data_IF_628965946434
#
_entry.id   IF_628965946434
#
_cell.length_a   1.000
_cell.length_b   1.000
_cell.length_c   1.000
_cell.angle_alpha   90.00
_cell.angle_beta   90.00
_cell.angle_gamma   90.00
#
_symmetry.space_group_name_H-M   'P 1'
#
loop_
_entity.id
_entity.type
_entity.pdbx_description
1 polymer ?
#
# COMPACT_ATOMS: atom_id res chain seq x y z
N UNK A 1 2.99 -10.81 -31.03
CA UNK A 1 3.07 -12.45 -30.61
C UNK A 1 2.83 -12.47 -29.03
N UNK A 2 1.60 -13.32 -28.66
CA UNK A 2 1.06 -13.63 -27.13
C UNK A 2 2.14 -14.06 -26.60
N UNK A 3 3.05 -13.52 -25.40
CA UNK A 3 3.52 -14.41 -24.76
C UNK A 3 2.50 -15.12 -24.05
N UNK A 4 2.82 -16.53 -23.80
CA UNK A 4 1.84 -17.50 -23.14
C UNK A 4 2.22 -17.84 -21.92
N UNK A 5 0.63 -16.86 -21.14
CA UNK A 5 1.17 -16.66 -19.21
C UNK A 5 0.96 -18.25 -19.17
N UNK A 6 1.65 -18.81 -18.51
CA UNK A 6 1.74 -20.15 -17.80
C UNK A 6 0.61 -20.48 -17.41
N UNK A 7 -0.41 -20.92 -18.30
CA UNK A 7 -1.74 -22.00 -17.13
C UNK A 7 -1.72 -22.29 -16.32
N UNK A 8 -0.84 -22.87 -15.82
CA UNK A 8 -0.41 -23.82 -14.42
C UNK A 8 0.13 -22.99 -12.93
N UNK A 9 0.80 -21.68 -13.35
CA UNK A 9 0.67 -20.46 -12.20
C UNK A 9 -0.63 -20.11 -12.25
N UNK A 10 -1.45 -19.62 -12.86
CA UNK A 10 -2.62 -19.15 -12.46
C UNK A 10 -3.43 -20.25 -12.06
N UNK A 11 -3.75 -21.29 -12.20
CA UNK A 11 -4.12 -22.61 -11.43
C UNK A 11 -3.80 -23.05 -9.92
N UNK A 12 -2.32 -23.04 -9.77
CA UNK A 12 -1.88 -22.66 -8.23
C UNK A 12 -2.01 -21.66 -7.72
N UNK A 13 -2.03 -20.12 -7.96
CA UNK A 13 -2.57 -18.95 -7.64
C UNK A 13 -4.05 -18.95 -7.48
N UNK A 14 -4.79 -19.49 -8.05
CA UNK A 14 -6.46 -19.85 -7.83
C UNK A 14 -6.47 -20.67 -6.71
N UNK A 15 -5.73 -21.51 -6.57
CA UNK A 15 -5.96 -21.95 -5.61
C UNK A 15 -5.60 -21.75 -4.12
N UNK A 16 -4.44 -21.27 -3.80
CA UNK A 16 -4.05 -20.38 -3.00
C UNK A 16 -4.83 -19.27 -2.61
N UNK A 17 -5.19 -19.16 -3.81
CA UNK A 17 -6.02 -17.57 -3.47
C UNK A 17 -7.05 -18.20 -2.81
N UNK A 18 -7.88 -19.44 -3.21
CA UNK A 18 -9.03 -19.48 -2.16
C UNK A 18 -9.02 -19.74 -0.81
N UNK A 19 -7.90 -20.08 -0.35
CA UNK A 19 -7.64 -20.26 0.69
C UNK A 19 -6.65 -19.05 1.52
N UNK A 20 -6.52 -18.05 1.34
CA UNK A 20 -5.78 -17.17 1.72
C UNK A 20 -7.15 -16.10 2.66
N UNK A 21 -8.40 -16.44 2.74
CA UNK A 21 -9.05 -15.95 3.02
C UNK A 21 -9.13 -16.68 4.66
N UNK A 22 -8.93 -17.69 4.95
CA UNK A 22 -8.86 -18.91 5.73
C UNK A 22 -7.78 -18.50 6.95
N UNK A 23 -6.59 -17.74 5.93
CA UNK A 23 -5.17 -17.88 6.81
C UNK A 23 -5.00 -16.30 7.75
N UNK A 24 -6.12 -16.47 8.27
CA UNK A 24 -5.60 -15.26 9.60
C UNK A 24 -5.19 -14.89 10.78
N UNK A 25 -4.04 -16.20 10.95
CA UNK A 25 -2.83 -15.87 11.60
C UNK A 25 -1.71 -15.71 11.05
N UNK A 26 -0.30 -15.33 11.80
CA UNK A 26 1.23 -14.76 10.89
C UNK A 26 1.51 -16.48 10.42
N UNK A 27 1.75 -17.08 11.13
CA UNK A 27 2.61 -18.49 11.55
C UNK A 27 2.17 -19.49 9.92
N UNK A 28 0.41 -19.31 9.55
CA UNK A 28 0.30 -19.93 8.85
C UNK A 28 0.25 -19.54 7.20
N UNK A 29 0.25 -17.96 6.98
CA UNK A 29 0.42 -17.37 6.48
C UNK A 29 2.19 -17.09 5.89
N UNK A 30 2.95 -16.79 6.98
CA UNK A 30 4.64 -17.58 6.52
C UNK A 30 4.95 -18.93 5.85
N UNK A 31 4.25 -19.96 6.71
CA UNK A 31 3.76 -20.99 6.19
C UNK A 31 3.73 -21.20 4.45
N UNK A 32 2.31 -20.59 4.11
CA UNK A 32 1.56 -20.29 2.23
C UNK A 32 3.14 -19.84 2.14
N UNK A 33 3.52 -18.51 2.14
CA UNK A 33 4.62 -17.59 1.59
C UNK A 33 5.78 -18.89 1.43
N UNK A 34 6.40 -19.57 2.63
CA UNK A 34 7.60 -20.34 2.47
C UNK A 34 7.41 -21.21 1.10
N UNK A 35 6.23 -21.75 1.13
CA UNK A 35 5.64 -22.96 0.23
C UNK A 35 5.65 -22.28 -1.21
N UNK A 36 5.34 -20.98 -1.53
CA UNK A 36 4.96 -20.46 -2.76
C UNK A 36 6.31 -19.83 -3.38
N UNK A 37 7.21 -18.87 -2.48
CA UNK A 37 7.97 -17.79 -2.90
C UNK A 37 9.26 -19.01 -3.64
N UNK A 38 9.53 -20.41 -3.62
CA UNK A 38 10.71 -20.96 -4.47
C UNK A 38 10.23 -21.11 -6.23
N UNK A 39 8.83 -21.05 -6.10
CA UNK A 39 8.34 -20.96 -7.39
C UNK A 39 7.94 -19.65 -7.86
N UNK A 40 8.42 -18.62 -7.40
CA UNK A 40 9.02 -17.28 -8.30
C UNK A 40 10.10 -17.07 -8.45
N UNK A 41 10.09 -15.85 -9.66
CA UNK A 41 11.45 -15.51 -10.29
C UNK A 41 11.84 -15.12 -9.04
N UNK A 42 13.50 -15.00 -9.10
CA UNK A 42 14.48 -14.47 -8.38
C UNK A 42 15.31 -13.24 -9.05
N UNK A 43 15.79 -12.16 -8.34
CA UNK A 43 16.98 -11.70 -9.32
C UNK A 43 18.45 -12.41 -8.89
N UNK A 44 18.85 -12.27 -10.15
CA UNK A 44 20.40 -13.45 -9.94
C UNK A 44 21.00 -12.33 -8.65
N UNK A 45 21.45 -13.18 -8.17
CA UNK A 45 22.69 -12.64 -7.61
C UNK A 45 22.40 -11.81 -6.52
N UNK A 46 21.06 -11.37 -6.11
CA UNK A 46 20.46 -10.93 -4.81
C UNK A 46 21.30 -10.82 -3.63
N UNK A 47 21.32 -9.73 -3.19
CA UNK A 47 22.32 -9.38 -2.01
C UNK A 47 21.39 -8.03 -1.72
N UNK A 48 20.79 -8.27 -0.65
CA UNK A 48 19.86 -6.71 -0.40
C UNK A 48 21.13 -5.52 0.29
N UNK A 49 21.12 -4.59 0.48
CA UNK A 49 21.60 -3.84 1.21
C UNK A 49 21.52 -3.73 2.98
N UNK A 50 22.25 -3.00 3.61
CA UNK A 50 22.11 -3.46 5.16
C UNK A 50 20.81 -2.74 5.57
N UNK A 51 20.42 -1.38 4.77
CA UNK A 51 19.17 -0.36 4.84
C UNK A 51 17.73 -1.00 4.43
N UNK A 52 18.14 -1.85 3.56
CA UNK A 52 17.10 -3.02 3.28
C UNK A 52 16.84 -4.10 4.35
N UNK A 53 18.13 -4.30 4.66
CA UNK A 53 17.98 -5.83 5.93
C UNK A 53 17.10 -5.06 6.90
N UNK A 54 18.05 -3.69 7.27
CA UNK A 54 17.34 -3.04 8.90
C UNK A 54 15.79 -2.38 8.83
N UNK A 55 15.04 -2.56 7.42
CA UNK A 55 13.81 -2.04 7.34
C UNK A 55 12.94 -3.22 7.22
N UNK A 56 13.50 -4.58 6.46
CA UNK A 56 12.56 -5.76 6.45
C UNK A 56 12.57 -6.13 7.93
N UNK A 57 13.85 -5.89 8.83
CA UNK A 57 13.99 -6.38 9.93
C UNK A 57 12.17 -5.75 11.13
N UNK A 58 12.91 -4.54 10.53
CA UNK A 58 11.44 -3.57 11.46
C UNK A 58 10.12 -3.98 11.24
N UNK A 59 9.90 -4.49 9.89
CA UNK A 59 8.64 -5.02 9.36
C UNK A 59 8.00 -5.82 9.67
N UNK A 60 9.34 -7.26 10.09
CA UNK A 60 8.75 -8.50 10.58
C UNK A 60 8.91 -8.45 11.76
N UNK A 61 9.48 -7.32 12.93
CA UNK A 61 9.42 -7.35 14.46
C UNK A 61 8.57 -6.60 14.60
N UNK A 62 8.25 -5.67 14.40
CA UNK A 62 7.07 -4.42 15.01
C UNK A 62 6.00 -3.76 13.86
N UNK A 63 6.07 -4.46 12.42
CA UNK A 63 5.19 -4.30 11.25
C UNK A 63 5.11 -3.25 10.53
N UNK A 64 5.86 -2.19 10.93
CA UNK A 64 6.16 -1.20 10.38
C UNK A 64 7.49 -0.36 10.79
N UNK A 65 8.24 0.39 9.43
CA UNK A 65 9.41 0.71 9.54
C UNK A 65 9.57 2.04 9.92
N UNK A 66 10.38 3.00 10.45
CA UNK A 66 10.82 4.36 10.50
C UNK A 66 10.62 4.91 9.33
N UNK A 67 10.26 6.35 9.37
CA UNK A 67 10.50 7.00 8.05
C UNK A 67 11.29 7.05 7.39
N UNK A 68 11.83 7.01 5.94
CA UNK A 68 12.88 7.49 5.05
C UNK A 68 12.52 7.74 3.43
N UNK A 69 13.24 8.32 3.09
CA UNK A 69 12.87 9.64 2.06
C UNK A 69 13.70 8.51 0.66
N UNK A 70 12.68 8.72 -0.46
CA UNK A 70 13.10 8.58 -1.98
C UNK A 70 13.58 9.41 -2.83
N UNK A 71 12.21 10.65 -2.37
CA UNK A 71 12.34 11.53 -3.37
C UNK A 71 13.37 12.80 -2.89
N UNK A 72 13.49 13.68 -3.76
CA UNK A 72 14.00 15.03 -3.46
C UNK A 72 12.84 16.09 -3.58
N UNK A 73 12.94 17.46 -2.83
CA UNK A 73 11.55 17.68 -2.01
C UNK A 73 11.32 18.40 -3.25
N UNK A 74 11.93 18.53 -4.19
CA UNK A 74 11.50 19.19 -6.01
C UNK A 74 10.56 18.25 -6.67
N UNK A 75 11.08 17.30 -6.63
CA UNK A 75 10.67 15.67 -6.93
C UNK A 75 9.17 15.58 -6.51
N UNK A 76 9.45 15.88 -4.94
CA UNK A 76 7.98 15.56 -4.21
C UNK A 76 6.99 16.98 -4.44
N UNK A 77 7.11 17.79 -5.19
CA UNK A 77 6.22 19.28 -5.26
C UNK A 77 5.80 19.27 -6.43
N UNK A 78 6.82 18.03 -7.44
CA UNK A 78 6.77 18.07 -8.79
C UNK A 78 4.99 17.49 -9.06
N UNK A 79 5.49 16.20 -8.32
CA UNK A 79 4.41 14.75 -7.83
C UNK A 79 2.79 15.64 -6.99
N UNK A 80 3.17 16.25 -6.46
CA UNK A 80 2.01 17.22 -5.86
C UNK A 80 1.57 17.52 -7.05
N UNK A 81 2.24 18.69 -7.24
CA UNK A 81 1.29 19.62 -8.37
C UNK A 81 0.92 19.00 -9.42
N UNK A 82 1.03 18.07 -9.94
CA UNK A 82 0.68 17.24 -11.03
C UNK A 82 -0.60 16.48 -10.25
N UNK A 83 -1.19 16.19 -9.44
CA UNK A 83 -2.37 15.43 -8.79
C UNK A 83 -2.63 16.83 -8.74
N UNK A 84 -2.86 17.81 -8.05
CA UNK A 84 -3.50 19.08 -7.56
C UNK A 84 -4.08 19.68 -9.37
N UNK A 85 -3.72 19.84 -10.25
CA UNK A 85 -3.75 19.83 -11.29
C UNK A 85 -4.52 18.48 -12.40
N UNK A 86 -5.14 17.45 -11.82
CA UNK A 86 -5.38 16.13 -12.38
C UNK A 86 -7.11 15.93 -11.53
N UNK A 87 -8.18 15.62 -12.33
CA UNK A 87 -9.21 15.35 -11.67
C UNK A 87 -9.21 14.08 -11.18
N UNK A 88 -10.05 14.47 -10.06
CA UNK A 88 -10.20 13.47 -9.14
C UNK A 88 -11.78 12.83 -8.77
N UNK A 89 -11.82 11.81 -8.45
CA UNK A 89 -13.51 11.62 -8.21
C UNK A 89 -13.80 11.23 -6.63
N UNK A 90 -14.64 11.19 -6.20
CA UNK A 90 -14.89 10.19 -5.11
C UNK A 90 -16.12 8.79 -5.57
N UNK A 91 -15.47 7.66 -4.95
CA UNK A 91 -16.22 6.65 -5.65
C UNK A 91 -17.71 6.69 -4.50
N UNK A 92 -17.57 7.14 -3.55
CA UNK A 92 -18.62 7.38 -2.74
C UNK A 92 -20.40 8.20 -3.31
N UNK A 93 -19.84 9.32 -3.78
CA UNK A 93 -20.61 10.44 -4.63
C UNK A 93 -20.55 10.50 -5.55
N UNK A 94 -20.72 9.50 -6.62
CA UNK A 94 -20.98 9.41 -8.12
C UNK A 94 -21.11 10.40 -9.10
N UNK A 95 -22.32 11.07 -8.07
CA UNK A 95 -23.55 11.96 -8.91
C UNK A 95 -22.37 12.65 -9.34
N UNK A 96 -21.32 13.48 -8.48
CA UNK A 96 -20.75 14.77 -8.95
C UNK A 96 -19.65 14.70 -9.87
N UNK A 97 -19.78 13.53 -10.24
CA UNK A 97 -18.76 13.09 -11.39
C UNK A 97 -17.06 13.55 -11.07
N UNK A 98 -16.42 13.92 -11.78
CA UNK A 98 -14.82 14.39 -11.86
C UNK A 98 -14.90 15.59 -11.71
N UNK A 99 -13.70 16.11 -10.93
CA UNK A 99 -13.52 17.59 -9.91
C UNK A 99 -11.79 17.65 -9.74
N UNK A 100 -11.59 19.24 -9.97
CA UNK A 100 -10.13 19.54 -9.35
C UNK A 100 -10.00 19.41 -7.58
N UNK A 101 -8.82 19.07 -7.05
CA UNK A 101 -8.88 19.41 -5.92
C UNK A 101 -9.23 20.91 -5.04
N UNK A 102 -9.03 21.89 -5.56
CA UNK A 102 -9.72 23.36 -5.27
C UNK A 102 -10.79 23.66 -5.48
N UNK A 103 -12.11 23.01 -6.48
CA UNK A 103 -13.49 22.75 -6.53
C UNK A 103 -13.63 21.53 -6.11
N UNK A 104 -13.81 21.22 -4.79
CA UNK A 104 -14.52 19.98 -4.54
C UNK A 104 -15.64 20.41 -4.25
N UNK A 105 -17.01 19.63 -5.04
CA UNK A 105 -18.41 20.00 -5.56
C UNK A 105 -19.53 19.94 -4.07
N UNK A 106 -18.78 19.26 -2.82
CA UNK A 106 -19.89 18.72 -1.82
C UNK A 106 -18.94 18.77 0.10
N UNK A 107 -19.29 19.74 0.67
CA UNK A 107 -18.81 19.09 1.62
C UNK A 107 -18.79 17.47 2.85
N UNK A 108 -19.87 17.11 1.65
CA UNK A 108 -20.19 15.36 2.19
C UNK A 108 -18.68 14.43 1.80
N UNK A 109 -17.95 15.00 0.76
CA UNK A 109 -16.81 14.55 0.03
C UNK A 109 -15.56 14.57 0.99
N UNK A 110 -14.90 13.50 1.00
CA UNK A 110 -14.07 13.41 2.77
C UNK A 110 -13.13 12.85 1.88
N UNK A 111 -13.02 11.90 0.67
CA UNK A 111 -11.99 11.58 -0.23
C UNK A 111 -12.04 11.52 -1.57
N UNK A 112 -10.80 11.73 -2.41
CA UNK A 112 -11.05 12.06 -3.69
C UNK A 112 -9.83 11.46 -3.64
N UNK A 113 -9.82 10.58 -4.99
CA UNK A 113 -9.05 9.42 -6.34
C UNK A 113 -8.83 9.85 -7.43
N UNK A 114 -7.70 9.23 -7.74
CA UNK A 114 -7.18 9.37 -9.07
C UNK A 114 -7.27 7.82 -9.27
N UNK A 115 -7.78 7.61 -10.95
CA UNK A 115 -7.53 6.38 -11.60
C UNK A 115 -6.08 5.86 -11.64
N UNK A 116 -5.70 4.82 -12.28
CA UNK A 116 -4.97 3.99 -12.45
C UNK A 116 -4.14 4.79 -14.06
N UNK A 117 -4.81 5.32 -14.85
CA UNK A 117 -4.08 6.19 -16.23
C UNK A 117 -2.99 7.31 -15.50
N UNK A 118 -3.81 7.76 -14.33
CA UNK A 118 -3.58 9.32 -14.18
C UNK A 118 -2.05 9.37 -13.03
N UNK A 119 -2.07 8.26 -11.66
CA UNK A 119 -1.32 8.15 -11.08
C UNK A 119 -0.08 7.45 -11.85
N UNK A 120 -0.15 6.41 -12.81
CA UNK A 120 0.99 5.62 -13.23
C UNK A 120 1.53 6.85 -14.41
N UNK A 121 1.13 7.91 -14.90
CA UNK A 121 1.27 9.22 -15.70
C UNK A 121 2.12 9.93 -14.13
N UNK A 122 1.97 9.88 -13.49
CA UNK A 122 2.63 11.03 -12.34
C UNK A 122 4.08 10.90 -12.80
N UNK A 123 4.83 12.33 -12.87
CA UNK A 123 5.73 12.85 -12.79
C UNK A 123 6.77 11.93 -11.13
N UNK A 124 7.85 11.51 -11.53
CA UNK A 124 9.03 10.44 -10.53
C UNK A 124 7.89 9.03 -9.75
N UNK A 125 6.62 9.21 -10.20
CA UNK A 125 5.77 7.68 -9.16
C UNK A 125 6.22 6.61 -9.74
N UNK A 126 6.62 6.17 -10.72
CA UNK A 126 7.08 4.68 -11.54
C UNK A 126 8.32 4.58 -11.15
N UNK A 127 9.38 5.19 -10.58
CA UNK A 127 10.95 5.39 -10.50
C UNK A 127 10.28 5.34 -8.81
N UNK A 128 9.74 5.87 -8.66
CA UNK A 128 9.71 5.65 -6.94
C UNK A 128 9.25 4.54 -6.34
N UNK A 129 8.15 3.90 -7.14
CA UNK A 129 7.21 2.54 -6.65
C UNK A 129 8.58 1.34 -7.25
N UNK A 130 9.59 1.79 -8.49
CA UNK A 130 10.51 0.95 -8.27
C UNK A 130 11.82 1.28 -8.19
N UNK A 131 11.81 1.93 -6.89
CA UNK A 131 13.08 2.13 -6.08
C UNK A 131 14.00 1.15 -5.90
N UNK A 132 15.46 0.51 -5.46
CA UNK A 132 16.05 -0.27 -5.40
C UNK A 132 16.12 -0.76 -4.36
N UNK A 133 15.85 0.41 -2.92
CA UNK A 133 16.13 -0.14 -1.78
C UNK A 133 14.32 -0.70 -1.16
N UNK A 134 13.68 -0.40 -1.75
CA UNK A 134 12.40 -0.74 -1.49
C UNK A 134 11.82 -2.33 -2.29
N UNK A 135 12.35 -2.50 -3.37
CA UNK A 135 12.43 -3.43 -4.18
C UNK A 135 13.54 -5.19 -3.48
N UNK A 136 14.51 -4.10 -3.06
CA UNK A 136 15.47 -5.14 -2.00
C UNK A 136 14.44 -5.33 -1.09
N UNK A 137 13.95 -4.62 -0.34
CA UNK A 137 13.12 -5.13 1.12
C UNK A 137 12.34 -5.72 0.85
N UNK A 138 11.41 -5.59 -0.51
CA UNK A 138 10.82 -6.40 -0.68
C UNK A 138 11.38 -8.30 -1.28
N UNK A 139 12.34 -7.89 -2.01
CA UNK A 139 12.70 -9.68 -2.31
C UNK A 139 12.97 -10.05 -0.99
N UNK A 140 13.71 -9.59 -0.22
CA UNK A 140 13.91 -9.97 0.94
C UNK A 140 12.82 -10.53 2.31
N UNK A 141 11.98 -9.81 1.95
CA UNK A 141 10.88 -9.75 2.81
C UNK A 141 10.27 -11.26 2.21
N UNK A 142 9.74 -11.41 0.78
CA UNK A 142 8.86 -12.68 -0.10
C UNK A 142 9.78 -13.55 -0.04
N UNK A 143 11.18 -13.46 -0.29
CA UNK A 143 12.10 -14.64 -0.88
C UNK A 143 12.01 -14.70 -2.28
N UNK A 144 11.14 -13.77 -3.04
CA UNK A 144 11.47 -13.76 -3.99
C UNK A 144 11.29 -12.53 -5.06
N UNK A 145 11.28 -11.57 -6.46
CA UNK A 145 10.55 -10.87 -6.63
C UNK A 145 9.32 -10.45 -6.13
N UNK A 146 9.15 -9.08 -5.52
CA UNK A 146 7.41 -8.91 -5.51
C UNK A 146 6.64 -8.62 -6.62
N UNK A 147 5.57 -8.55 -6.99
CA UNK A 147 4.43 -7.59 -7.65
C UNK A 147 4.23 -6.35 -7.39
N UNK A 148 4.48 -5.45 -8.01
CA UNK A 148 3.47 -4.20 -7.59
C UNK A 148 1.99 -4.39 -7.89
N UNK A 149 1.29 -3.84 -6.85
CA UNK A 149 -0.23 -4.02 -6.86
C UNK A 149 -0.92 -3.27 -6.43
N UNK A 150 -1.90 -3.26 -6.13
CA UNK A 150 -3.00 -2.80 -4.94
C UNK A 150 -2.87 -0.89 -4.61
N UNK A 151 -2.13 -0.25 -5.75
CA UNK A 151 -2.17 1.09 -6.16
C UNK A 151 -2.93 1.74 -5.68
N UNK A 152 -2.88 3.12 -4.97
CA UNK A 152 -4.22 3.84 -4.75
C UNK A 152 -3.45 5.66 -4.75
N UNK A 153 -3.82 6.63 -4.89
CA UNK A 153 -3.62 7.47 -4.91
C UNK A 153 -4.89 8.52 -4.53
N UNK A 154 -4.67 9.29 -3.37
CA UNK A 154 -5.82 9.83 -3.09
C UNK A 154 -5.53 10.90 -1.85
N UNK A 155 -6.59 11.90 -2.04
CA UNK A 155 -6.59 13.24 -0.97
C UNK A 155 -7.33 12.45 0.26
N UNK A 156 -7.16 12.63 1.40
CA UNK A 156 -7.81 12.48 2.56
C UNK A 156 -8.67 13.89 2.93
N UNK A 157 -9.68 14.22 2.92
CA UNK A 157 -10.21 15.98 3.05
C UNK A 157 -10.32 16.25 4.66
N UNK A 158 -10.00 17.18 5.17
CA UNK A 158 -10.37 17.86 6.87
C UNK A 158 -11.98 18.30 6.61
N UNK A 159 -12.43 16.85 7.10
CA UNK A 159 -13.91 17.81 7.03
C UNK A 159 -14.92 17.27 8.23
N UNK A 160 -15.75 17.79 9.02
CA UNK A 160 -16.25 17.12 9.99
C UNK A 160 -17.35 15.99 9.70
N UNK A 161 -17.41 14.95 8.64
CA UNK A 161 -17.77 13.77 8.54
C UNK A 161 -17.84 12.89 9.09
N UNK A 162 -18.27 11.89 9.46
CA UNK A 162 -18.51 10.14 9.88
C UNK A 162 -17.70 9.42 9.41
N UNK A 163 -16.40 8.67 10.31
CA UNK A 163 -15.58 7.78 10.08
C UNK A 163 -15.87 6.87 8.59
N UNK A 164 -14.96 6.79 7.78
CA UNK A 164 -15.18 5.62 6.74
C UNK A 164 -14.80 4.51 7.44
N UNK A 165 -14.74 3.38 6.77
CA UNK A 165 -14.06 2.06 7.29
C UNK A 165 -12.80 1.97 7.18
N UNK A 166 -12.07 2.85 6.55
CA UNK A 166 -10.83 2.22 6.42
C UNK A 166 -9.88 3.66 7.78
N UNK A 167 -11.45 4.75 8.41
CA UNK A 167 -10.55 4.82 9.37
C UNK A 167 -10.48 4.56 10.68
N UNK A 168 -11.28 3.20 10.82
CA UNK A 168 -12.03 2.03 11.80
C UNK A 168 -10.64 0.98 11.78
N UNK A 169 -10.28 0.79 12.86
CA UNK A 169 -9.31 -0.38 13.01
C UNK A 169 -9.74 -1.61 12.36
N UNK A 170 -8.74 -2.32 11.56
CA UNK A 170 -9.16 -3.66 10.84
C UNK A 170 -7.37 -4.18 10.89
N UNK A 171 -7.47 -5.52 10.18
CA UNK A 171 -6.42 -6.07 9.15
C UNK A 171 -6.66 -6.30 7.76
N UNK A 172 -5.84 -6.32 6.79
CA UNK A 172 -5.59 -6.98 6.03
C UNK A 172 -5.67 -8.47 5.72
N UNK A 173 -6.63 -8.87 5.02
CA UNK A 173 -6.11 -10.62 5.58
C UNK A 173 -6.29 -10.70 3.59
N UNK A 174 -6.29 -9.96 2.83
CA UNK A 174 -6.23 -9.89 0.88
C UNK A 174 -5.17 -10.57 0.51
N UNK A 175 -3.95 -10.99 1.43
CA UNK A 175 -2.76 -11.47 0.55
C UNK A 175 -1.99 -12.31 1.67
N UNK A 176 -1.31 -13.93 1.63
CA UNK A 176 -0.50 -14.36 2.36
C UNK A 176 0.65 -13.80 2.81
N UNK A 177 1.69 -13.27 1.85
CA UNK A 177 2.58 -12.05 2.45
C UNK A 177 2.76 -10.56 1.84
N UNK A 178 2.57 -9.72 2.43
CA UNK A 178 2.56 -8.22 1.84
C UNK A 178 2.96 -7.20 2.26
N UNK A 179 3.47 -5.62 2.44
CA UNK A 179 3.08 -4.72 3.29
C UNK A 179 2.79 -3.79 2.08
N UNK A 180 2.38 -2.83 2.63
CA UNK A 180 2.54 -1.31 1.31
C UNK A 180 3.18 -0.12 2.16
N UNK A 181 4.21 0.25 0.71
CA UNK A 181 4.42 1.84 1.23
C UNK A 181 3.73 2.83 1.31
N UNK A 182 3.65 3.40 2.08
CA UNK A 182 2.98 4.80 2.46
C UNK A 182 3.76 5.80 1.99
N UNK A 183 3.49 7.04 0.86
CA UNK A 183 4.40 8.29 0.83
C UNK A 183 3.53 9.20 1.01
N UNK A 184 3.87 10.21 2.03
CA UNK A 184 3.56 11.34 1.79
C UNK A 184 3.44 12.37 0.99
N UNK A 185 2.74 13.00 0.27
CA UNK A 185 3.00 13.62 -0.22
C UNK A 185 2.56 15.46 -0.29
N UNK A 186 1.03 15.38 1.59
CA UNK A 186 1.47 16.56 2.15
C UNK A 186 2.03 16.34 3.48
N UNK A 187 2.17 17.63 4.36
CA UNK A 187 2.62 16.97 5.15
C UNK A 187 1.61 16.52 6.42
N UNK A 188 1.81 15.40 7.01
CA UNK A 188 0.95 14.73 7.84
C UNK A 188 1.16 14.91 9.32
N UNK A 189 1.18 15.54 10.36
CA UNK A 189 1.07 15.81 11.58
C UNK A 189 -0.24 14.71 11.93
N UNK A 190 -0.68 14.69 13.21
CA UNK A 190 -1.83 14.45 13.88
C UNK A 190 -3.18 15.05 13.21
N UNK A 191 -3.10 16.46 12.82
CA UNK A 191 -4.27 16.68 12.32
C UNK A 191 -4.51 16.70 10.83
N UNK A 192 -3.50 16.33 9.91
CA UNK A 192 -3.48 15.30 8.86
C UNK A 192 -3.86 14.07 8.72
N UNK A 193 -4.33 13.72 9.97
CA UNK A 193 -4.79 12.22 10.18
C UNK A 193 -3.83 11.17 9.75
N UNK A 194 -2.98 10.97 10.06
CA UNK A 194 -1.87 10.04 9.74
C UNK A 194 -2.66 8.44 9.40
N UNK A 195 -1.40 7.70 9.68
CA UNK A 195 -1.97 5.87 9.36
C UNK A 195 -1.20 5.91 10.99
N UNK A 196 -2.36 5.05 11.52
CA UNK A 196 -2.15 4.94 13.13
C UNK A 196 -2.10 2.99 13.09
N UNK A 197 -0.98 2.33 13.32
CA UNK A 197 -0.45 1.06 13.90
C UNK A 197 -0.14 0.38 14.96
N UNK A 198 -0.52 -0.94 15.33
CA UNK A 198 -0.68 -1.45 16.41
C UNK A 198 0.67 -2.28 16.59
N UNK A 199 1.88 -1.84 17.23
CA UNK A 199 3.14 -2.39 16.85
C UNK A 199 3.28 -4.04 17.34
N UNK A 200 3.87 -4.81 16.46
CA UNK A 200 3.61 -6.04 16.68
C UNK A 200 2.48 -7.06 16.47
N UNK A 201 1.43 -5.99 16.02
CA UNK A 201 0.12 -7.08 15.86
C UNK A 201 -0.15 -8.05 14.72
N UNK A 202 0.81 -7.88 13.95
CA UNK A 202 0.76 -8.61 12.49
C UNK A 202 1.07 -10.28 13.12
N UNK A 203 1.74 -10.54 14.15
CA UNK A 203 1.61 -11.83 14.90
C UNK A 203 0.46 -12.11 15.71
N UNK A 204 -0.16 -11.23 16.11
CA UNK A 204 -1.32 -11.38 17.41
C UNK A 204 -2.23 -12.44 16.80
N UNK A 205 -3.00 -12.59 17.87
CA UNK A 205 -3.83 -14.22 17.59
C UNK A 205 -5.31 -13.19 17.90
N UNK A 206 -5.37 -12.25 18.46
CA UNK A 206 -6.75 -11.60 18.94
C UNK A 206 -7.34 -10.33 17.68
N UNK A 207 -8.74 -10.12 17.44
CA UNK A 207 -9.49 -9.34 17.05
C UNK A 207 -8.92 -9.63 15.68
N UNK A 208 -9.08 -11.10 15.36
CA UNK A 208 -9.17 -11.73 13.92
C UNK A 208 -9.83 -11.81 12.92
N UNK A 209 -11.35 -11.32 13.66
CA UNK A 209 -12.75 -10.86 13.10
C UNK A 209 -12.05 -10.42 11.39
N UNK A 210 -12.98 -10.59 10.67
CA UNK A 210 -12.71 -9.56 8.99
C UNK A 210 -14.08 -8.32 9.04
N UNK A 211 -14.04 -7.52 10.30
CA UNK A 211 -14.43 -6.42 10.30
C UNK A 211 -13.99 -5.22 10.85
N UNK A 212 -14.24 -3.87 11.18
CA UNK A 212 -13.72 -2.85 11.73
C UNK A 212 -14.03 -3.05 13.23
N UNK A 213 -13.05 -2.86 13.98
CA UNK A 213 -12.93 -2.54 15.39
C UNK A 213 -12.69 -1.06 16.22
N UNK A 214 -13.72 -1.24 16.87
CA UNK A 214 -13.86 0.46 17.91
C UNK A 214 -12.24 0.18 18.42
N UNK A 215 -11.75 1.63 18.76
CA UNK A 215 -10.67 2.25 19.34
C UNK A 215 -11.13 1.12 20.90
N UNK A 216 -11.87 0.91 21.33
CA UNK A 216 -12.20 0.65 22.98
C UNK A 216 -11.75 -0.88 22.94
N UNK A 217 -12.04 -1.66 22.04
CA UNK A 217 -11.43 -3.08 21.72
C UNK A 217 -10.45 -3.32 21.48
N UNK A 218 -9.85 -2.16 20.63
CA UNK A 218 -7.97 -2.41 20.35
C UNK A 218 -7.13 -1.85 21.78
N UNK A 219 -8.03 -1.17 22.46
CA UNK A 219 -7.23 -0.26 23.91
C UNK A 219 -7.29 -1.75 24.70
N UNK A 220 -8.73 -2.49 24.74
CA UNK A 220 -8.25 -3.60 25.92
C UNK A 220 -7.86 -4.56 25.43
N UNK A 221 -7.76 -5.04 24.14
CA UNK A 221 -6.16 -5.98 23.67
C UNK A 221 -4.76 -5.22 24.38
N UNK A 222 -4.65 -4.36 23.64
CA UNK A 222 -3.20 -3.92 23.55
C UNK A 222 -2.86 -2.86 24.01
N UNK A 223 -3.57 -2.11 24.48
CA UNK A 223 -3.37 -1.54 25.59
C UNK A 223 -3.55 0.37 24.79
N UNK A 224 -3.94 1.11 25.81
CA UNK A 224 -4.27 2.90 25.20
C UNK A 224 -2.79 3.17 24.34
N UNK A 225 -1.65 2.67 24.71
CA UNK A 225 -0.69 3.38 24.37
C UNK A 225 0.20 2.66 23.46
N UNK A 226 -0.18 1.10 23.26
CA UNK A 226 -0.06 0.89 22.14
C UNK A 226 0.26 1.50 20.04
N UNK A 227 -0.84 2.04 20.24
CA UNK A 227 -0.98 2.46 18.66
C UNK A 227 -0.23 3.39 18.88
N UNK A 228 0.78 3.19 17.58
CA UNK A 228 1.94 4.87 17.29
C UNK A 228 0.89 5.09 15.53
N UNK A 229 1.37 6.53 16.04
CA UNK A 229 1.22 7.33 14.85
C UNK A 229 1.84 7.86 13.80
N UNK A 230 2.34 7.12 12.67
CA UNK A 230 3.12 7.14 11.67
C UNK A 230 2.81 8.91 10.77
N UNK A 231 3.55 10.14 11.37
CA UNK A 231 3.70 11.11 10.81
C UNK A 231 4.45 11.23 9.75
N UNK A 232 4.81 12.51 9.52
CA UNK A 232 5.97 12.56 7.77
C UNK A 232 5.70 14.15 7.38
N UNK A 233 6.55 14.04 6.93
CA UNK A 233 6.48 15.63 6.16
C UNK A 233 6.48 15.69 4.84
N UNK A 234 6.12 16.37 3.50
CA UNK A 234 5.62 15.57 2.07
C UNK A 234 7.04 15.12 1.76
N UNK A 235 7.43 13.86 1.22
CA UNK A 235 8.08 13.01 0.74
C UNK A 235 8.38 12.00 1.73
N UNK A 236 8.43 11.73 2.86
CA UNK A 236 8.78 10.85 3.53
C UNK A 236 7.37 9.31 3.23
N UNK A 237 8.57 8.36 3.08
CA UNK A 237 8.22 7.08 2.92
C UNK A 237 8.08 6.38 4.19
N UNK A 238 7.23 5.42 4.89
CA UNK A 238 7.43 4.60 5.19
C UNK A 238 6.42 3.08 5.01
N UNK A 239 7.32 2.13 5.81
CA UNK A 239 6.44 0.19 5.28
C UNK A 239 5.69 0.17 6.25
N UNK A 240 4.84 -0.59 5.57
CA UNK A 240 3.74 -1.57 7.21
C UNK A 240 3.07 -2.89 6.28
N UNK A 241 3.23 -3.64 7.34
CA UNK A 241 2.33 -5.13 7.12
C UNK A 241 0.93 -4.82 7.50
N UNK A 242 0.20 -4.28 6.56
CA UNK A 242 -1.14 -4.31 6.96
C UNK A 242 -2.07 -5.32 7.17
N UNK A 243 -1.34 -6.45 7.37
CA UNK A 243 -1.90 -7.56 8.33
C UNK A 243 -2.03 -7.66 9.73
N UNK A 244 -0.91 -6.63 10.26
CA UNK A 244 -1.49 -5.94 11.53
C UNK A 244 -2.66 -5.06 11.32
N UNK A 245 -3.06 -4.74 12.72
CA UNK A 245 -4.09 -3.89 13.54
C UNK A 245 -3.79 -2.38 13.00
N UNK A 246 -4.71 -1.60 12.17
CA UNK A 246 -4.31 -0.64 11.73
C UNK A 246 -5.66 0.42 11.05
N UNK A 247 -5.35 1.65 10.85
CA UNK A 247 -6.52 2.19 10.83
C UNK A 247 -5.69 3.69 10.27
N UNK A 248 -6.32 4.45 9.15
CA UNK A 248 -5.77 6.12 8.99
C UNK A 248 -6.46 7.08 9.90
N UNK A 249 -6.06 8.23 10.49
CA UNK A 249 -6.83 8.82 10.98
C UNK A 249 -7.90 10.02 10.16
N UNK A 250 -8.67 10.36 10.29
CA UNK A 250 -9.39 11.02 9.71
C UNK A 250 -8.70 12.85 9.87
N UNK A 251 -8.48 13.07 8.52
CA UNK A 251 -7.67 14.67 8.82
C UNK A 251 -8.76 15.46 9.54
N UNK A 252 -8.00 16.68 10.14
CA UNK A 252 -9.52 17.52 11.20
C UNK A 252 -8.66 18.92 10.86
N UNK A 253 -7.45 18.69 10.62
CA UNK A 253 -6.81 20.50 10.21
C UNK A 253 -6.46 21.42 8.84
N UNK A 254 -5.87 19.40 8.69
CA UNK A 254 -5.17 19.85 7.13
C UNK A 254 -6.09 19.10 6.18
N UNK A 255 -6.10 18.67 4.86
CA UNK A 255 -5.97 17.70 3.77
C UNK A 255 -4.76 16.88 3.37
N UNK A 256 -4.62 15.99 3.36
CA UNK A 256 -3.85 14.99 3.17
C UNK A 256 -3.66 14.17 2.21
N UNK A 257 -2.57 14.30 0.98
CA UNK A 257 -2.21 13.65 -0.12
C UNK A 257 -1.52 12.41 0.28
N UNK A 258 -1.74 11.23 -0.40
CA UNK A 258 -0.73 10.00 -0.17
C UNK A 258 -0.88 8.95 -1.44
N UNK A 259 0.05 8.51 -1.92
CA UNK A 259 0.21 7.62 -2.73
C UNK A 259 0.69 6.16 -1.74
N UNK A 260 -0.39 5.42 -1.91
CA UNK A 260 -0.06 3.76 -1.66
C UNK A 260 -0.05 2.28 -2.05
N UNK A 261 0.89 1.90 -2.41
CA UNK A 261 1.55 0.82 -3.15
C UNK A 261 1.48 -0.37 -2.04
N UNK A 262 0.98 -1.61 -2.90
CA UNK A 262 1.19 -3.08 -2.12
C UNK A 262 2.37 -3.83 -2.95
N UNK A 263 3.35 -4.30 -2.21
CA UNK A 263 4.26 -5.15 -2.89
C UNK A 263 3.77 -6.18 -2.03
N UNK A 264 3.24 -7.40 -3.06
CA UNK A 264 2.73 -8.85 -2.79
C UNK A 264 3.61 -10.03 -3.49
N UNK A 265 3.53 -11.00 -2.65
CA UNK A 265 3.66 -12.10 -3.13
C UNK A 265 3.01 -12.99 -4.48
N UNK A 266 1.85 -12.42 -4.23
CA UNK A 266 0.80 -13.30 -5.08
C UNK A 266 0.03 -11.86 -6.03
N UNK A 267 -0.59 -11.87 -7.16
CA UNK A 267 -1.21 -11.05 -7.97
C UNK A 267 -2.42 -10.80 -7.37
N UNK A 268 -3.03 -9.63 -7.00
CA UNK A 268 -3.85 -9.71 -6.12
C UNK A 268 -5.26 -9.60 -6.71
N UNK A 269 -6.27 -10.16 -6.91
CA UNK A 269 -7.65 -10.04 -7.57
C UNK A 269 -8.54 -8.90 -7.63
N UNK A 270 -7.63 -7.51 -7.36
CA UNK A 270 -8.84 -6.23 -7.00
C UNK A 270 -8.21 -5.26 -8.14
N UNK A 271 -7.03 -5.36 -8.38
CA UNK A 271 -6.38 -4.79 -9.74
C UNK A 271 -6.49 -4.88 -10.88
N UNK A 272 -6.42 -4.20 -11.75
CA UNK A 272 -6.70 -4.15 -13.04
C UNK A 272 -6.36 -5.45 -13.87
N UNK A 273 -7.74 -5.88 -14.79
CA UNK A 273 -7.58 -6.95 -15.34
C UNK A 273 -6.43 -7.32 -16.43
N UNK A 274 -6.48 -5.87 -16.92
CA UNK A 274 -5.10 -6.17 -17.71
C UNK A 274 -4.04 -4.79 -17.60
N UNK A 275 -2.86 -5.39 -17.81
CA UNK A 275 -2.07 -3.74 -17.84
C UNK A 275 -2.51 -2.65 -18.21
N UNK A 276 -1.96 -1.11 -17.58
CA UNK A 276 -2.65 -0.44 -17.69
C UNK A 276 -2.32 0.38 -19.20
N UNK A 277 -0.68 0.44 -18.73
CA UNK A 277 0.44 1.33 -19.84
C UNK A 277 1.38 0.65 -20.44
N UNK A 278 2.06 1.18 -21.70
CA UNK A 278 3.28 0.48 -21.30
C UNK A 278 4.10 0.76 -20.67
N UNK A 279 5.30 -0.40 -20.85
CA UNK A 279 6.26 -0.43 -19.53
C UNK A 279 7.50 0.69 -20.56
N UNK A 280 7.54 1.74 -20.45
CA UNK A 280 8.30 3.06 -20.95
C UNK A 280 9.53 2.62 -21.19
N UNK A 281 10.57 1.84 -22.24
CA UNK A 281 11.58 1.94 -23.08
C UNK A 281 12.16 0.62 -22.15
N UNK A 282 11.19 -0.53 -21.78
CA UNK A 282 11.12 -1.51 -21.10
C UNK A 282 12.25 -1.51 -19.91
N UNK A 283 12.41 0.06 -19.18
CA UNK A 283 12.87 0.34 -18.48
C UNK A 283 12.73 -0.78 -16.91
N UNK A 284 11.44 -0.80 -16.65
CA UNK A 284 11.12 -1.51 -15.32
C UNK A 284 11.02 -2.87 -15.49
N UNK A 285 10.99 -3.84 -14.34
CA UNK A 285 11.41 -5.21 -14.64
C UNK A 285 9.74 -5.88 -14.85
N UNK A 286 9.53 -6.88 -16.22
CA UNK A 286 8.34 -6.58 -16.21
C UNK A 286 7.44 -8.49 -15.83
N UNK A 287 7.80 -8.75 -14.71
CA UNK A 287 7.50 -9.38 -13.70
C UNK A 287 7.08 -8.47 -12.60
N UNK A 288 7.37 -7.92 -12.21
CA UNK A 288 7.23 -6.87 -10.89
C UNK A 288 6.03 -6.03 -11.11
N UNK A 289 6.22 -5.43 -12.54
CA UNK A 289 4.90 -4.05 -12.65
C UNK A 289 3.97 -5.00 -13.58
N UNK A 290 3.79 -6.29 -13.97
CA UNK A 290 2.95 -7.45 -14.42
C UNK A 290 1.52 -6.72 -13.95
N UNK A 291 1.26 -6.50 -13.38
CA UNK A 291 -0.22 -5.58 -13.24
C UNK A 291 -0.71 -4.64 -13.74
N UNK A 292 0.70 -2.99 -13.61
CA UNK A 292 0.38 -1.87 -14.36
C UNK A 292 1.11 -1.89 -15.87
N UNK A 293 2.05 -2.69 -15.74
CA UNK A 293 3.08 -1.83 -17.10
C UNK A 293 2.57 -3.38 -18.21
N UNK A 294 2.45 -3.34 -19.58
CA UNK A 294 2.73 -3.99 -20.22
C UNK A 294 4.02 -4.11 -20.99
N UNK A 295 4.90 -5.65 -21.28
CA UNK A 295 5.51 -5.46 -21.99
C UNK A 295 6.25 -5.45 -23.49
#
# INVERSE_FOLDING_TARGET
>A
MKVPFNNKARWIDDVIWHHIPRLKIEPRRKLAASLVAPFRPRTPGFTPSEQALSLKTQLETRGYTDAFRLLTDEQVAAMRRYFEEQPCFDGGHRQYGSFTIDKVPSPDIQMARYVEEQFLAAPHLLDTINHPLVLEVAEAFHGCKPTIDGMSVWWSLARPNPRISTQNYHRDYNQVRHFKMFLYLTDTDMGGGPHIYVPASQHGQELLERRNHSDAEVEAVYGASAPVALTGRAGDCFLADNSGMHKALQPTRSDRLIVVTEYTLLRNRFGPLQPVLPNPDRRYDPYINRVYLRS
#
